data_IF_111736460706
#
_entry.id   IF_111736460706
#
_cell.length_a   1.000
_cell.length_b   1.000
_cell.length_c   1.000
_cell.angle_alpha   90.00
_cell.angle_beta   90.00
_cell.angle_gamma   90.00
#
_symmetry.space_group_name_H-M   'P 1'
#
loop_
_entity.id
_entity.type
_entity.pdbx_description
1 polymer ?
#
# COMPACT_ATOMS: atom_id res chain seq x y z
N UNK A 1 -16.81 -0.75 7.13
CA UNK A 1 -17.04 -2.10 7.46
C UNK A 1 -18.16 -1.89 8.40
N UNK A 2 -19.34 -2.53 8.44
CA UNK A 2 -20.12 -2.29 9.41
C UNK A 2 -20.26 -3.79 10.24
N UNK A 3 -19.36 -3.40 11.27
CA UNK A 3 -18.77 -4.66 12.24
C UNK A 3 -19.36 -4.27 13.55
N UNK A 4 -20.00 -5.19 14.19
CA UNK A 4 -20.44 -4.63 15.15
C UNK A 4 -19.65 -5.21 16.29
N UNK A 5 -19.38 -4.35 17.50
CA UNK A 5 -18.70 -5.46 18.59
C UNK A 5 -19.25 -6.96 19.15
N UNK A 6 -20.52 -7.51 18.60
CA UNK A 6 -20.73 -8.49 18.82
C UNK A 6 -19.98 -9.26 17.67
N UNK A 7 -19.49 -9.12 16.47
CA UNK A 7 -19.23 -10.08 15.20
C UNK A 7 -17.61 -9.88 15.60
N UNK A 8 -17.28 -9.36 16.57
CA UNK A 8 -15.88 -9.74 17.50
C UNK A 8 -15.72 -10.97 17.97
N UNK A 9 -15.25 -12.20 17.37
CA UNK A 9 -14.61 -12.85 18.07
C UNK A 9 -13.58 -12.74 19.34
N UNK A 10 -12.77 -12.49 19.49
CA UNK A 10 -11.76 -12.50 20.43
C UNK A 10 -11.30 -10.62 20.51
N UNK A 11 -10.82 -10.57 21.93
CA UNK A 11 -10.11 -8.90 21.95
C UNK A 11 -8.57 -9.50 22.33
N UNK A 12 -7.70 -9.27 21.72
CA UNK A 12 -6.43 -9.51 22.54
C UNK A 12 -5.44 -8.24 22.73
N UNK A 13 -5.11 -8.29 24.09
CA UNK A 13 -4.21 -6.97 24.51
C UNK A 13 -2.96 -6.94 24.38
N UNK A 14 -1.84 -6.11 23.53
CA UNK A 14 -0.68 -6.09 23.06
C UNK A 14 -0.16 -4.62 23.82
N UNK A 15 1.24 -5.14 24.66
CA UNK A 15 1.62 -3.44 25.08
C UNK A 15 1.43 -3.57 26.54
N UNK A 16 2.61 -3.09 26.83
CA UNK A 16 2.29 -2.76 28.45
C UNK A 16 1.25 -1.67 29.29
N UNK A 17 0.73 -0.94 28.63
CA UNK A 17 -0.08 -0.42 28.85
C UNK A 17 -2.03 -0.91 28.95
N UNK A 18 -1.51 -2.20 28.53
CA UNK A 18 -2.78 -3.03 28.27
C UNK A 18 -3.20 -3.87 29.93
N UNK A 19 -2.00 -3.20 30.85
CA UNK A 19 -1.37 -4.03 32.65
C UNK A 19 -2.49 -2.73 33.05
N UNK A 20 -3.05 -1.40 32.96
CA UNK A 20 -3.39 -0.68 32.99
C UNK A 20 -5.22 -0.88 33.50
N UNK A 21 -5.76 -1.40 34.59
CA UNK A 21 -7.25 -1.41 34.78
C UNK A 21 -8.02 -1.14 34.15
N UNK A 22 -8.23 0.13 33.98
CA UNK A 22 -9.37 0.99 32.97
C UNK A 22 -9.09 0.87 31.68
N UNK A 23 -8.24 0.47 30.83
CA UNK A 23 -7.82 0.11 29.63
C UNK A 23 -9.26 -1.39 29.68
N UNK A 24 -8.97 -1.85 30.66
CA UNK A 24 -9.66 -3.55 30.60
C UNK A 24 -11.05 -3.38 30.66
N UNK A 25 -11.02 -2.26 31.39
CA UNK A 25 -12.82 -1.77 31.81
C UNK A 25 -13.24 -1.61 30.88
N UNK A 26 -12.39 -0.40 30.00
CA UNK A 26 -13.30 0.01 29.09
C UNK A 26 -13.74 -0.75 27.47
N UNK A 27 -12.63 -2.20 27.31
CA UNK A 27 -12.80 -2.92 26.29
C UNK A 27 -13.52 -3.88 26.64
N UNK A 28 -14.12 -4.38 27.57
CA UNK A 28 -14.89 -4.98 28.72
C UNK A 28 -16.55 -4.56 28.33
N UNK A 29 -16.80 -3.18 28.83
CA UNK A 29 -17.86 -2.15 28.13
C UNK A 29 -17.77 -2.49 27.06
N UNK A 30 -17.26 -1.92 26.19
CA UNK A 30 -17.42 -1.56 24.67
C UNK A 30 -18.00 -3.32 23.91
N UNK A 31 -17.04 -3.99 24.12
CA UNK A 31 -17.03 -5.12 23.44
C UNK A 31 -17.92 -6.46 24.13
N UNK A 32 -18.28 -6.07 25.10
CA UNK A 32 -19.24 -7.49 26.49
C UNK A 32 -18.49 -8.84 26.56
N UNK A 33 -17.12 -8.30 26.44
CA UNK A 33 -16.03 -9.70 26.33
C UNK A 33 -15.11 -9.30 27.05
N UNK A 34 -14.66 -10.48 28.00
CA UNK A 34 -13.01 -10.57 28.75
C UNK A 34 -12.08 -10.13 27.55
N UNK A 35 -11.12 -9.58 28.10
CA UNK A 35 -9.80 -9.27 26.90
C UNK A 35 -9.05 -10.45 27.16
N UNK A 36 -8.32 -10.70 26.38
CA UNK A 36 -7.40 -12.33 26.34
C UNK A 36 -6.11 -11.64 26.19
N UNK A 37 -5.42 -12.39 27.02
CA UNK A 37 -3.88 -11.87 26.98
C UNK A 37 -3.02 -13.73 26.53
N UNK A 38 -2.35 -12.81 25.41
CA UNK A 38 -1.34 -14.29 24.85
C UNK A 38 -0.01 -14.01 25.34
N UNK A 39 0.42 -14.68 26.14
CA UNK A 39 1.83 -14.58 26.53
C UNK A 39 1.98 -13.42 27.24
N UNK A 40 3.26 -13.02 27.03
CA UNK A 40 3.98 -11.61 28.02
C UNK A 40 3.25 -10.47 26.93
N UNK A 41 2.02 -9.54 27.35
CA UNK A 41 2.07 -8.73 26.29
C UNK A 41 3.12 -7.38 26.13
N UNK A 42 4.40 -7.20 26.60
CA UNK A 42 5.52 -6.64 26.16
C UNK A 42 6.19 -7.05 25.76
N UNK A 43 5.95 -8.40 25.29
CA UNK A 43 6.75 -9.42 23.93
C UNK A 43 6.27 -9.80 22.68
N UNK A 44 5.34 -9.37 22.65
CA UNK A 44 4.28 -10.10 22.05
C UNK A 44 4.32 -9.57 20.85
N UNK A 45 4.83 -8.24 20.11
CA UNK A 45 5.68 -7.52 19.29
C UNK A 45 6.72 -7.96 18.40
N UNK A 46 7.80 -8.14 19.52
CA UNK A 46 8.84 -8.96 19.08
C UNK A 46 8.96 -10.27 19.02
N UNK A 47 8.35 -11.04 19.53
CA UNK A 47 7.98 -12.48 18.89
C UNK A 47 7.01 -12.59 17.72
N UNK A 48 5.99 -11.70 17.26
CA UNK A 48 5.94 -11.62 16.52
C UNK A 48 6.48 -11.36 15.16
N UNK A 49 7.39 -10.17 15.29
CA UNK A 49 8.18 -9.99 14.45
C UNK A 49 9.31 -10.81 14.42
N UNK A 50 10.04 -11.56 15.10
CA UNK A 50 10.87 -13.04 14.83
C UNK A 50 10.47 -14.16 14.06
N UNK A 51 8.84 -14.08 14.49
CA UNK A 51 8.33 -15.47 13.72
C UNK A 51 8.05 -14.82 12.08
N UNK A 52 7.47 -13.67 11.91
CA UNK A 52 7.30 -13.02 10.42
C UNK A 52 8.58 -12.99 9.78
N UNK A 53 9.83 -12.63 10.56
CA UNK A 53 11.35 -13.12 9.93
C UNK A 53 11.52 -13.95 9.81
N UNK A 54 11.15 -15.13 10.05
CA UNK A 54 11.39 -16.65 10.01
C UNK A 54 10.40 -17.07 8.54
N UNK A 55 9.72 -16.39 8.70
CA UNK A 55 8.25 -17.06 7.70
C UNK A 55 9.02 -16.34 6.37
N UNK A 56 9.62 -15.07 6.08
CA UNK A 56 10.33 -14.37 5.04
C UNK A 56 11.77 -14.77 5.04
N UNK A 57 12.26 -15.80 5.20
CA UNK A 57 13.40 -16.00 5.60
C UNK A 57 13.62 -17.37 4.61
N UNK A 58 14.55 -17.52 3.59
CA UNK A 58 15.14 -18.69 2.79
C UNK A 58 14.75 -19.68 4.06
N UNK A 59 13.91 -21.26 3.68
CA UNK A 59 13.93 -22.16 4.24
C UNK A 59 15.43 -22.57 4.36
N UNK A 60 16.61 -22.66 4.09
CA UNK A 60 17.74 -22.97 3.61
C UNK A 60 18.64 -22.72 4.96
N UNK A 61 18.03 -21.14 5.74
CA UNK A 61 18.98 -20.60 6.79
C UNK A 61 18.01 -21.02 7.85
N UNK A 62 16.80 -21.97 7.86
CA UNK A 62 16.40 -22.40 9.14
C UNK A 62 16.05 -23.47 9.62
N UNK A 63 16.53 -23.51 11.52
CA UNK A 63 16.71 -24.89 11.40
C UNK A 63 15.57 -25.89 11.70
N UNK A 64 15.21 -27.18 11.95
CA UNK A 64 14.05 -27.79 11.85
C UNK A 64 13.19 -27.53 12.72
N UNK A 65 13.12 -26.80 13.99
CA UNK A 65 12.14 -26.14 15.31
C UNK A 65 11.75 -25.08 14.14
N UNK A 66 12.34 -24.08 13.84
CA UNK A 66 11.80 -22.91 12.63
C UNK A 66 10.73 -23.12 12.20
N UNK A 67 11.76 -24.34 11.05
CA UNK A 67 10.29 -24.50 9.68
C UNK A 67 9.37 -25.15 10.90
N UNK A 68 9.08 -26.02 11.67
CA UNK A 68 7.79 -26.39 11.62
C UNK A 68 7.33 -25.53 12.67
N UNK A 69 7.69 -24.61 13.30
CA UNK A 69 7.39 -23.54 13.90
C UNK A 69 6.14 -22.77 12.68
N UNK A 70 6.71 -22.01 11.17
CA UNK A 70 6.15 -21.76 10.48
C UNK A 70 5.44 -22.30 9.49
N UNK A 71 5.51 -24.03 9.72
CA UNK A 71 4.94 -24.87 8.71
C UNK A 71 3.25 -24.81 8.39
N UNK A 72 2.74 -23.86 9.43
CA UNK A 72 0.96 -23.89 9.30
C UNK A 72 0.71 -22.75 9.99
N UNK A 73 0.96 -21.93 9.08
CA UNK A 73 1.25 -20.28 9.33
C UNK A 73 1.15 -19.80 7.98
N UNK A 74 -0.09 -19.08 7.83
CA UNK A 74 -0.49 -18.43 6.26
C UNK A 74 -0.74 -17.08 6.90
N UNK A 75 0.15 -16.31 6.24
CA UNK A 75 0.45 -15.11 6.24
C UNK A 75 -0.10 -14.20 5.11
N UNK A 76 -0.80 -13.18 4.88
CA UNK A 76 -1.51 -12.79 3.94
C UNK A 76 -1.27 -10.63 4.23
N UNK A 77 -0.97 -10.31 2.93
CA UNK A 77 -0.37 -8.97 3.30
C UNK A 77 -1.52 -8.30 3.03
N UNK A 78 -1.73 -6.91 2.83
CA UNK A 78 -2.71 -6.05 1.96
C UNK A 78 -1.96 -5.06 1.44
N UNK A 79 -2.64 -4.04 0.54
CA UNK A 79 -2.02 -2.42 0.24
C UNK A 79 -2.56 -1.92 1.31
N UNK A 80 -1.71 -0.83 1.75
CA UNK A 80 -1.90 -0.06 3.18
C UNK A 80 -2.55 1.07 2.82
N UNK A 81 -2.45 1.66 0.97
CA UNK A 81 -3.46 2.86 0.71
C UNK A 81 -3.68 2.08 -0.56
N UNK A 82 -4.68 3.34 -1.15
CA UNK A 82 -4.83 3.36 -2.75
C UNK A 82 -3.77 4.04 -3.52
N UNK A 83 -3.80 3.35 -4.43
CA UNK A 83 -2.78 3.69 -5.53
C UNK A 83 -3.50 4.07 -6.99
N UNK A 84 -2.95 5.17 -7.60
CA UNK A 84 -4.08 5.62 -8.88
C UNK A 84 -2.95 6.30 -9.76
N UNK A 85 -3.20 6.88 -10.43
CA UNK A 85 -3.05 8.22 -11.81
C UNK A 85 -3.97 8.53 -11.88
N UNK A 86 -3.56 10.03 -12.58
CA UNK A 86 -4.39 11.27 -12.92
C UNK A 86 -4.66 10.89 -14.24
N UNK A 87 -5.49 11.04 -14.38
CA UNK A 87 -6.15 10.48 -15.73
C UNK A 87 -7.37 12.09 -16.30
N UNK A 88 -7.57 11.78 -17.93
CA UNK A 88 -8.77 12.92 -17.72
C UNK A 88 -9.78 11.85 -17.97
N UNK A 89 -11.13 12.41 -17.43
CA UNK A 89 -12.55 11.60 -17.52
C UNK A 89 -13.37 12.33 -18.08
N UNK A 90 -14.56 12.46 -18.93
CA UNK A 90 -16.04 12.74 -18.37
C UNK A 90 -16.80 13.17 -17.41
N UNK A 91 -16.46 14.32 -17.05
CA UNK A 91 -17.31 15.23 -15.80
C UNK A 91 -18.91 14.96 -15.53
N UNK A 92 -19.79 15.32 -14.89
CA UNK A 92 -20.81 15.58 -15.29
C UNK A 92 -21.71 16.13 -16.06
N UNK A 93 -20.79 17.37 -16.47
CA UNK A 93 -21.37 17.84 -17.67
C UNK A 93 -21.14 18.10 -19.23
N UNK A 94 -20.26 16.77 -19.19
CA UNK A 94 -20.18 16.57 -20.64
C UNK A 94 -18.48 16.65 -20.90
N UNK A 95 -17.90 17.55 -20.07
CA UNK A 95 -16.59 18.19 -19.80
C UNK A 95 -15.44 17.13 -19.26
N UNK A 96 -14.06 17.41 -20.18
CA UNK A 96 -12.93 16.70 -19.60
C UNK A 96 -12.79 17.53 -18.63
N UNK A 97 -12.90 16.90 -17.27
CA UNK A 97 -11.67 16.80 -16.16
C UNK A 97 -10.97 16.39 -15.57
N UNK A 98 -10.03 16.33 -14.61
CA UNK A 98 -8.97 15.78 -14.14
C UNK A 98 -9.32 15.05 -13.20
N UNK A 99 -9.42 13.46 -13.07
CA UNK A 99 -9.70 12.54 -11.88
C UNK A 99 -8.47 11.93 -11.51
N UNK A 100 -8.25 11.14 -10.12
CA UNK A 100 -7.98 10.27 -9.94
C UNK A 100 -8.37 9.18 -10.46
N UNK A 101 -7.79 8.11 -10.80
CA UNK A 101 -8.40 7.07 -11.07
C UNK A 101 -7.38 5.62 -10.39
N UNK A 102 -7.89 4.84 -9.38
CA UNK A 102 -7.44 3.99 -8.44
C UNK A 102 -7.26 2.62 -9.12
N UNK A 103 -6.15 2.26 -9.13
CA UNK A 103 -5.78 1.06 -9.67
C UNK A 103 -5.76 -0.01 -8.76
N UNK A 104 -4.68 0.18 -7.61
CA UNK A 104 -4.63 -1.02 -6.26
C UNK A 104 -5.66 -0.05 -5.51
N UNK A 105 -6.67 -0.71 -4.70
CA UNK A 105 -6.99 -0.60 -3.52
C UNK A 105 -6.88 -0.49 -2.75
N UNK A 106 -6.91 0.15 -1.91
CA UNK A 106 -6.37 -0.40 -0.33
C UNK A 106 -7.30 -1.57 0.17
N UNK A 107 -6.40 -2.45 1.48
CA UNK A 107 -6.65 -3.67 1.74
C UNK A 107 -6.66 -4.74 0.32
N UNK A 108 -6.08 -4.25 -0.83
CA UNK A 108 -6.39 -5.64 -1.97
C UNK A 108 -4.98 -6.59 -1.33
N UNK A 109 -5.64 -7.64 -1.73
CA UNK A 109 -4.24 -8.58 -1.08
C UNK A 109 -2.99 -8.65 -2.13
N UNK A 110 -2.03 -8.83 -1.12
CA UNK A 110 -0.94 -8.68 -2.04
C UNK A 110 -0.18 -10.10 -2.18
N UNK A 111 0.73 -10.83 -2.62
CA UNK A 111 0.96 -9.94 -3.89
C UNK A 111 0.14 -9.91 -5.14
N UNK A 112 -0.23 -8.83 -5.60
CA UNK A 112 -1.16 -8.28 -7.01
C UNK A 112 -0.17 -7.72 -8.02
N UNK A 113 -1.04 -7.92 -9.13
CA UNK A 113 -0.58 -6.95 -10.25
C UNK A 113 -2.13 -7.21 -11.29
N UNK A 114 -1.93 -5.51 -11.11
CA UNK A 114 -3.55 -4.70 -12.20
C UNK A 114 -3.13 -4.01 -13.28
N UNK A 115 -3.95 -4.06 -14.26
CA UNK A 115 -3.70 -3.24 -15.43
C UNK A 115 -4.49 -2.99 -15.80
N UNK A 116 -5.10 -1.66 -16.44
CA UNK A 116 -5.71 -0.46 -16.67
C UNK A 116 -5.42 -0.09 -18.09
N UNK A 117 -6.11 0.12 -18.81
CA UNK A 117 -6.26 0.51 -19.92
C UNK A 117 -6.52 2.23 -20.20
N UNK A 118 -5.83 3.30 -20.73
CA UNK A 118 -5.82 4.53 -20.58
C UNK A 118 -5.99 4.82 -22.41
N UNK A 119 -6.51 5.93 -22.63
CA UNK A 119 -6.31 6.51 -24.24
C UNK A 119 -5.31 7.95 -24.38
N UNK A 120 -4.94 8.05 -25.42
CA UNK A 120 -4.35 8.94 -26.01
C UNK A 120 -5.85 10.09 -26.14
N UNK A 121 -5.24 11.24 -26.10
CA UNK A 121 -6.47 12.38 -26.31
C UNK A 121 -6.83 12.97 -27.89
N UNK A 122 -5.41 13.55 -27.97
CA UNK A 122 -5.08 14.15 -28.95
C UNK A 122 -4.83 13.40 -30.43
N UNK A 123 -4.85 13.98 -31.55
CA UNK A 123 -4.26 13.66 -32.88
C UNK A 123 -2.48 13.86 -32.79
N UNK A 124 -1.63 12.82 -33.63
CA UNK A 124 -0.37 13.28 -33.38
C UNK A 124 1.04 13.56 -31.86
N UNK A 125 -0.31 12.80 -31.10
CA UNK A 125 0.62 13.33 -29.52
C UNK A 125 1.64 11.99 -29.55
N UNK A 126 2.51 13.00 -28.79
CA UNK A 126 3.84 12.59 -28.75
C UNK A 126 4.54 12.00 -27.12
N UNK A 127 3.38 12.52 -26.56
CA UNK A 127 3.92 12.59 -25.33
C UNK A 127 2.87 12.27 -24.03
N UNK A 128 2.95 11.30 -22.99
CA UNK A 128 1.96 11.16 -21.86
C UNK A 128 2.43 11.15 -20.77
N UNK A 129 2.05 12.42 -20.07
CA UNK A 129 2.12 12.41 -18.32
C UNK A 129 1.70 11.44 -17.90
N UNK A 130 2.73 10.63 -16.84
CA UNK A 130 2.24 9.64 -15.76
C UNK A 130 2.70 10.39 -14.77
N UNK A 131 1.76 9.79 -14.04
CA UNK A 131 1.53 10.04 -12.59
C UNK A 131 1.55 8.77 -11.62
N UNK A 132 1.92 8.58 -10.34
CA UNK A 132 1.37 7.61 -9.57
C UNK A 132 1.03 8.07 -8.17
N UNK A 133 -0.07 8.29 -7.86
CA UNK A 133 -0.68 8.98 -6.55
C UNK A 133 -0.68 7.69 -5.39
N UNK A 134 -1.16 8.52 -4.63
CA UNK A 134 -1.18 7.78 -3.42
C UNK A 134 -2.36 8.38 -2.20
N UNK A 135 -3.37 7.61 -2.07
CA UNK A 135 -4.29 8.08 -0.94
C UNK A 135 -4.40 7.09 0.50
N UNK A 136 -5.18 7.60 1.69
CA UNK A 136 -5.93 6.72 2.77
C UNK A 136 -7.00 6.36 2.52
N UNK A 137 -7.91 7.24 1.61
CA UNK A 137 -8.96 6.82 1.55
C UNK A 137 -9.59 6.78 -0.57
N UNK A 138 -10.53 5.77 -0.67
CA UNK A 138 -11.34 5.70 -2.26
C UNK A 138 -11.37 7.75 -2.63
N UNK A 139 -10.23 8.13 -3.19
CA UNK A 139 -10.45 9.21 -3.84
C UNK A 139 -10.35 9.45 -5.46
N UNK A 140 -11.11 10.51 -5.91
CA UNK A 140 -11.21 10.78 -7.59
C UNK A 140 -10.87 12.42 -7.42
N UNK A 141 -10.68 13.25 -6.69
CA UNK A 141 -10.46 14.41 -6.56
C UNK A 141 -8.81 14.20 -6.84
N UNK A 142 -7.88 14.92 -7.82
CA UNK A 142 -6.77 15.14 -7.51
C UNK A 142 -6.00 15.62 -6.76
N UNK A 143 -6.88 16.93 -6.38
CA UNK A 143 -6.23 17.84 -5.25
C UNK A 143 -6.44 17.02 -3.79
N UNK A 144 -6.95 16.18 -3.48
CA UNK A 144 -7.03 15.48 -2.47
C UNK A 144 -5.89 14.14 -2.07
N UNK A 145 -5.10 13.68 -3.29
CA UNK A 145 -4.64 12.45 -3.44
C UNK A 145 -2.69 13.62 -3.20
N UNK A 146 -2.17 12.38 -2.71
CA UNK A 146 -0.50 12.90 -2.92
C UNK A 146 0.29 11.86 -4.06
N UNK A 147 0.66 12.48 -4.97
CA UNK A 147 1.58 12.73 -6.11
C UNK A 147 3.00 12.29 -5.29
N UNK A 148 3.04 10.74 -5.57
CA UNK A 148 4.26 9.88 -5.12
C UNK A 148 5.47 10.07 -5.88
N UNK A 149 5.12 10.25 -7.63
CA UNK A 149 5.93 10.14 -8.84
C UNK A 149 5.04 10.61 -9.98
N UNK A 150 6.23 11.49 -11.15
CA UNK A 150 5.59 12.01 -11.95
C UNK A 150 6.89 11.65 -13.10
N UNK A 151 6.30 11.87 -13.99
CA UNK A 151 6.90 11.69 -15.22
C UNK A 151 6.73 11.70 -16.45
N UNK A 152 7.20 11.27 -17.55
CA UNK A 152 6.80 11.51 -19.20
C UNK A 152 6.97 10.45 -20.04
N UNK A 153 6.39 9.71 -20.16
CA UNK A 153 6.17 8.68 -21.84
C UNK A 153 6.02 9.12 -22.90
N UNK A 154 7.38 8.71 -23.83
CA UNK A 154 7.44 9.22 -25.20
C UNK A 154 6.67 8.28 -26.23
N UNK A 155 5.88 8.66 -26.31
CA UNK A 155 4.91 7.95 -27.61
C UNK A 155 5.35 8.11 -28.79
N UNK A 156 5.43 6.94 -29.74
CA UNK A 156 5.35 7.49 -31.50
C UNK A 156 4.16 8.65 -31.75
N UNK A 157 4.72 9.64 -32.63
CA UNK A 157 3.61 10.50 -32.90
C UNK A 157 2.93 10.07 -34.57
N UNK A 158 2.30 10.95 -35.56
CA UNK A 158 1.76 10.56 -36.47
C UNK A 158 0.76 9.66 -36.36
N UNK A 159 -0.05 9.18 -35.08
CA UNK A 159 -1.09 8.26 -34.81
C UNK A 159 -2.50 8.86 -34.23
N UNK A 160 -3.06 8.79 -34.83
CA UNK A 160 -4.49 9.12 -34.30
C UNK A 160 -4.77 9.74 -32.79
N UNK A 161 -5.90 10.50 -32.28
CA UNK A 161 -6.18 9.70 -30.47
C UNK A 161 -6.82 8.54 -30.67
N UNK A 162 -6.89 8.13 -29.44
CA UNK A 162 -7.20 7.15 -28.96
C UNK A 162 -6.39 5.49 -28.97
N UNK A 163 -5.01 6.08 -28.78
CA UNK A 163 -3.99 5.00 -29.00
C UNK A 163 -3.90 4.30 -27.28
N UNK A 164 -3.69 3.17 -26.89
CA UNK A 164 -3.85 2.23 -25.89
C UNK A 164 -2.82 2.36 -25.20
N UNK A 165 -2.79 2.94 -24.27
CA UNK A 165 -1.78 3.17 -22.83
C UNK A 165 -2.01 2.22 -21.58
N UNK A 166 -1.11 1.34 -21.41
CA UNK A 166 -1.60 0.49 -20.33
C UNK A 166 -0.83 0.75 -19.13
N UNK A 167 -1.19 1.10 -18.22
CA UNK A 167 -0.79 1.05 -16.72
C UNK A 167 -1.14 -0.13 -16.06
N UNK A 168 -0.15 -0.59 -15.26
CA UNK A 168 0.10 -1.51 -14.89
C UNK A 168 1.04 -1.73 -13.51
N UNK A 169 -0.01 -1.56 -12.34
CA UNK A 169 0.89 -1.40 -10.62
C UNK A 169 1.01 -2.65 -10.14
N UNK A 170 2.04 -3.39 -9.60
CA UNK A 170 2.15 -4.00 -9.50
C UNK A 170 2.81 -3.79 -7.72
N UNK A 171 2.33 -5.01 -6.75
CA UNK A 171 2.51 -4.47 -5.41
C UNK A 171 3.15 -6.12 -5.13
N UNK A 172 4.66 -6.05 -4.32
CA UNK A 172 5.16 -7.81 -4.14
C UNK A 172 5.35 -8.25 -2.88
N UNK A 173 5.49 -9.48 -2.95
CA UNK A 173 4.90 -10.14 -1.22
C UNK A 173 6.46 -9.33 -0.62
N UNK A 174 7.08 -8.69 -0.49
CA UNK A 174 8.52 -7.95 0.45
C UNK A 174 8.18 -6.17 0.17
N UNK A 175 6.38 -5.93 0.03
CA UNK A 175 5.92 -4.72 0.26
C UNK A 175 6.69 -3.55 -1.01
N UNK A 176 7.01 -4.19 -1.67
CA UNK A 176 7.82 -3.69 -3.35
C UNK A 176 6.73 -2.81 -4.28
N UNK A 177 6.12 -1.79 -4.10
CA UNK A 177 5.37 -1.02 -5.24
C UNK A 177 6.16 -0.50 -6.47
N UNK A 178 5.35 -1.42 -7.81
CA UNK A 178 5.79 -1.00 -9.32
C UNK A 178 4.99 -0.32 -10.24
N UNK A 179 5.36 0.70 -10.63
CA UNK A 179 4.39 0.53 -11.83
C UNK A 179 5.08 0.55 -13.38
N UNK A 180 4.71 0.44 -14.44
CA UNK A 180 4.89 0.78 -15.60
C UNK A 180 3.68 1.29 -16.73
N UNK A 181 4.24 2.20 -17.25
CA UNK A 181 3.32 2.59 -18.62
C UNK A 181 3.98 2.20 -19.84
N UNK A 182 3.12 1.47 -21.09
CA UNK A 182 3.47 1.50 -22.18
C UNK A 182 2.79 1.62 -22.85
N UNK A 183 2.90 2.28 -24.05
CA UNK A 183 2.77 2.26 -24.87
C UNK A 183 2.24 1.16 -25.71
N UNK A 184 1.11 0.54 -26.15
CA UNK A 184 0.68 -0.67 -26.88
C UNK A 184 0.99 -0.67 -28.48
N UNK A 185 1.14 0.64 -29.30
CA UNK A 185 1.54 0.80 -30.46
C UNK A 185 2.68 0.88 -31.06
N UNK A 186 4.08 1.35 -30.06
CA UNK A 186 5.05 1.35 -30.12
C UNK A 186 5.72 0.88 -29.38
N UNK A 187 5.29 -0.03 -28.62
CA UNK A 187 6.04 -0.55 -27.24
C UNK A 187 7.02 -0.06 -26.37
N UNK A 188 6.75 1.30 -27.06
CA UNK A 188 7.73 2.25 -25.60
C UNK A 188 6.95 2.21 -24.31
N UNK A 189 8.28 2.27 -23.09
CA UNK A 189 7.11 1.67 -21.64
C UNK A 189 8.09 2.20 -20.82
N UNK A 190 7.45 2.77 -19.65
CA UNK A 190 8.66 3.14 -18.79
C UNK A 190 8.37 2.67 -17.22
N UNK A 191 9.24 2.09 -16.95
CA UNK A 191 9.02 1.22 -15.65
C UNK A 191 9.28 1.81 -14.49
N UNK A 192 9.02 1.98 -13.75
CA UNK A 192 8.97 2.88 -12.21
C UNK A 192 8.79 1.67 -11.39
N UNK A 193 10.30 1.68 -10.27
CA UNK A 193 10.18 1.13 -8.73
C UNK A 193 9.74 2.13 -7.96
N UNK A 194 8.93 2.16 -7.10
CA UNK A 194 8.35 2.29 -6.00
C UNK A 194 8.87 2.15 -4.75
N UNK A 195 10.03 1.00 -4.52
CA UNK A 195 10.41 1.18 -3.47
C UNK A 195 10.27 2.29 -2.47
N UNK A 196 10.02 2.30 -1.35
CA UNK A 196 9.57 3.43 -0.92
C UNK A 196 11.02 3.55 -0.24
N UNK A 197 12.13 4.51 -0.68
CA UNK A 197 13.38 4.85 -0.03
C UNK A 197 12.89 6.01 0.68
N UNK A 198 12.81 5.70 2.13
CA UNK A 198 12.53 6.39 3.65
C UNK A 198 13.70 7.57 3.35
N UNK A 199 14.37 7.38 2.78
CA UNK A 199 15.76 8.21 2.81
C UNK A 199 15.45 9.37 1.95
N UNK A 200 14.34 9.36 1.44
CA UNK A 200 14.11 10.96 0.60
C UNK A 200 12.62 11.78 1.19
N UNK A 201 12.37 11.15 2.58
CA UNK A 201 11.69 11.99 3.06
C UNK A 201 13.45 13.05 4.25
N UNK A 202 13.04 14.04 3.78
CA UNK A 202 14.48 14.92 4.96
C UNK A 202 13.80 14.55 5.87
N UNK A 203 14.09 13.81 6.77
CA UNK A 203 14.02 14.27 8.22
C UNK A 203 15.40 15.00 8.46
N UNK A 204 15.31 16.29 8.78
CA UNK A 204 15.84 17.22 9.16
C UNK A 204 16.66 16.46 10.57
N UNK A 205 17.88 15.88 10.03
CA UNK A 205 18.67 15.49 11.32
C UNK A 205 18.32 15.45 12.73
N UNK A 206 16.93 14.89 13.21
CA UNK A 206 17.05 14.82 14.63
C UNK A 206 18.53 14.57 14.81
N UNK A 207 18.72 15.49 15.75
CA UNK A 207 20.35 15.98 16.65
C UNK A 207 19.93 14.77 17.62
N UNK A 208 20.36 13.78 17.17
CA UNK A 208 20.09 12.97 18.80
C UNK A 208 21.11 13.19 19.85
N UNK A 209 21.97 14.36 19.46
CA UNK A 209 22.51 14.68 21.08
C UNK A 209 21.49 15.41 21.82
N UNK A 210 20.27 15.59 21.41
CA UNK A 210 19.33 16.61 21.88
C UNK A 210 18.53 15.82 22.88
N UNK A 211 18.63 14.72 23.05
CA UNK A 211 18.13 13.63 23.71
C UNK A 211 18.88 12.98 24.87
N UNK A 212 19.91 13.40 24.99
CA UNK A 212 20.54 13.06 26.50
C UNK A 212 19.99 13.56 27.85
N UNK A 213 19.92 12.85 28.40
CA UNK A 213 19.22 12.58 29.76
C UNK A 213 20.14 12.45 30.42
N UNK A 214 20.69 13.62 31.52
CA UNK A 214 21.56 13.40 32.60
C UNK A 214 20.89 12.87 33.78
#
# INVERSE_FOLDING_TARGET
LDIKPADITDVILVGGSTRIPAVQESIKKIFNKESKLFGNPDESVALGAAIYAAYKSDAKNLNPLQKQAISKLSMSEAAPHFFGTITMAEGNTGQLVKTNSVIISKDEKIPCSITEPYYTMSDNQTNVKCTVTQSSVDETDPEFVSVIWEGDLEIQGGRPAGQEIKVTYSYTEDGKMRASFLDVGSGNSKDIDLSIDSSKQSVDELDINQFKVE
#
